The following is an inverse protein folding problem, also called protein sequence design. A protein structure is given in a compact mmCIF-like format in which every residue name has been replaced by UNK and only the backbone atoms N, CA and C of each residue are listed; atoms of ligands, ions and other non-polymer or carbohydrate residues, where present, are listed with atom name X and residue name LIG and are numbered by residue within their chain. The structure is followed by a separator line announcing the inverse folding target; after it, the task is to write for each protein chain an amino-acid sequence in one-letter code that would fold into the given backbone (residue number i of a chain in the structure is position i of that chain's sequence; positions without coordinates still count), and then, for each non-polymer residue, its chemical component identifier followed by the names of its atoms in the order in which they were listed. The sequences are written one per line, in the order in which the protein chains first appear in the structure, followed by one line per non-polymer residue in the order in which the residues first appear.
data_IF_582038931260
#
_entry.id   IF_582038931260
#
_cell.length_a   1.000
_cell.length_b   1.000
_cell.length_c   1.000
_cell.angle_alpha   90.00
_cell.angle_beta   90.00
_cell.angle_gamma   90.00
#
_symmetry.space_group_name_H-M   'P 1'
#
loop_
_entity.id
_entity.type
_entity.pdbx_description
1 polymer ?
#
# COMPACT_ATOMS: atom_id res chain seq x y z
N UNK A 1 -32.27 -1.19 -10.87
CA UNK A 1 -32.02 -0.40 -9.34
C UNK A 1 -30.88 -1.68 -8.77
N UNK A 2 -29.92 -1.81 -8.86
CA UNK A 2 -28.81 -3.00 -9.10
C UNK A 2 -28.06 -2.71 -7.99
N UNK A 3 -28.70 -3.17 -6.77
CA UNK A 3 -27.15 -3.13 -5.66
C UNK A 3 -26.26 -3.61 -6.05
N UNK A 4 -24.93 -3.26 -6.15
CA UNK A 4 -23.69 -3.80 -5.93
C UNK A 4 -23.15 -3.65 -4.95
N UNK A 5 -22.88 -5.48 -4.23
CA UNK A 5 -22.65 -5.38 -3.26
C UNK A 5 -20.97 -5.29 -3.24
N UNK A 6 -20.40 -4.54 -2.59
CA UNK A 6 -18.51 -4.23 -2.62
C UNK A 6 -18.32 -5.78 -1.95
N UNK A 7 -18.11 -6.81 -2.53
CA UNK A 7 -17.45 -8.23 -2.03
C UNK A 7 -16.17 -7.91 -1.21
N UNK A 8 -15.98 -7.53 -0.07
CA UNK A 8 -14.62 -7.81 0.41
C UNK A 8 -14.20 -9.18 0.46
N UNK A 9 -13.48 -9.52 -0.72
CA UNK A 9 -12.43 -10.61 -1.05
C UNK A 9 -11.67 -10.46 0.37
N UNK A 10 -11.76 -12.14 1.03
CA UNK A 10 -11.20 -12.55 1.85
C UNK A 10 -10.20 -13.28 0.47
N UNK A 11 -8.98 -12.63 0.72
CA UNK A 11 -7.74 -13.33 -0.20
C UNK A 11 -6.88 -14.09 0.90
N UNK A 12 -6.88 -15.15 1.09
CA UNK A 12 -6.33 -16.12 1.69
C UNK A 12 -6.16 -17.64 1.20
N UNK A 13 -5.76 -17.63 -0.75
CA UNK A 13 -5.38 -18.93 -0.64
C UNK A 13 -4.72 -18.20 -2.18
N UNK A 14 -3.45 -18.26 -2.11
CA UNK A 14 -2.37 -17.89 -3.33
C UNK A 14 -1.00 -17.68 -3.61
N UNK A 15 -0.65 -17.31 -2.36
CA UNK A 15 0.75 -16.96 -2.55
C UNK A 15 1.65 -18.31 -2.11
N UNK A 16 2.45 -18.36 -3.51
CA UNK A 16 3.11 -19.47 -3.72
C UNK A 16 4.40 -19.08 -2.51
N UNK A 17 4.70 -19.74 -1.75
CA UNK A 17 5.29 -19.68 -0.55
C UNK A 17 6.59 -19.08 -0.65
N UNK A 18 7.43 -18.80 -2.24
CA UNK A 18 8.49 -18.72 -2.57
C UNK A 18 8.78 -17.26 -2.82
N UNK A 19 7.40 -16.46 -2.93
CA UNK A 19 7.22 -14.72 -2.93
C UNK A 19 7.17 -14.54 -1.71
N UNK A 20 6.55 -14.89 -1.09
CA UNK A 20 5.90 -14.46 0.85
C UNK A 20 7.02 -14.42 1.60
N UNK A 21 8.49 -14.98 1.69
CA UNK A 21 9.29 -14.89 1.88
C UNK A 21 10.21 -13.81 2.17
N UNK A 22 10.60 -13.19 0.88
CA UNK A 22 11.65 -12.20 0.96
C UNK A 22 10.52 -11.32 1.05
N UNK A 23 9.13 -11.02 0.67
CA UNK A 23 8.41 -9.31 1.11
C UNK A 23 8.23 -9.53 2.59
N UNK A 24 7.94 -10.26 3.12
CA UNK A 24 7.88 -10.70 4.66
C UNK A 24 9.19 -9.83 5.40
N UNK A 25 10.22 -10.27 5.15
CA UNK A 25 11.24 -9.70 6.07
C UNK A 25 11.79 -8.52 5.45
N UNK A 26 11.15 -7.91 4.05
CA UNK A 26 11.45 -6.51 3.93
C UNK A 26 10.35 -5.79 4.59
N UNK A 27 8.95 -6.10 4.32
CA UNK A 27 8.17 -5.26 5.08
C UNK A 27 8.43 -5.66 7.06
N UNK A 28 9.15 -6.65 7.21
CA UNK A 28 9.55 -6.59 8.44
C UNK A 28 10.42 -5.84 9.92
N UNK A 29 11.28 -4.48 8.47
CA UNK A 29 12.26 -4.28 9.13
C UNK A 29 12.00 -3.05 8.30
N UNK A 30 10.84 -2.85 7.85
CA UNK A 30 10.80 -1.20 7.01
C UNK A 30 9.55 -0.55 7.90
N UNK A 31 10.11 0.70 8.05
CA UNK A 31 9.50 1.69 8.94
C UNK A 31 9.15 2.77 8.51
N UNK A 32 7.15 2.72 8.16
CA UNK A 32 7.12 4.08 7.82
C UNK A 32 7.47 5.67 8.40
N UNK A 33 7.14 6.53 8.17
CA UNK A 33 7.96 8.01 8.81
C UNK A 33 7.09 8.79 7.53
N UNK A 34 6.75 10.33 8.61
CA UNK A 34 6.35 11.07 7.52
C UNK A 34 7.10 11.85 6.56
N UNK A 35 8.82 11.57 6.68
CA UNK A 35 9.21 12.47 5.45
C UNK A 35 8.52 11.21 4.65
N UNK A 36 8.87 9.84 4.84
CA UNK A 36 8.57 9.00 3.66
C UNK A 36 6.85 8.87 2.86
N UNK A 37 5.74 9.41 3.91
CA UNK A 37 4.43 9.22 3.44
C UNK A 37 4.47 10.43 2.73
N UNK A 38 5.02 11.61 3.26
CA UNK A 38 5.26 12.78 2.25
C UNK A 38 5.78 12.64 0.43
N UNK A 39 7.01 12.10 0.60
CA UNK A 39 6.89 11.46 -0.67
C UNK A 39 6.24 10.63 -1.68
N UNK A 40 5.51 9.31 -0.63
CA UNK A 40 4.74 8.43 -1.54
C UNK A 40 3.56 9.38 -1.69
N UNK A 41 2.70 10.62 -0.56
CA UNK A 41 2.09 11.13 -1.83
C UNK A 41 2.34 12.46 -2.69
N UNK A 42 3.42 12.88 -2.96
CA UNK A 42 3.86 13.49 -3.76
C UNK A 42 3.72 12.22 -4.96
N UNK A 43 4.57 11.47 -4.66
CA UNK A 43 4.42 10.17 -5.55
C UNK A 43 3.06 9.59 -6.16
N UNK A 44 2.31 9.52 -5.44
CA UNK A 44 0.38 9.22 -5.79
C UNK A 44 -0.28 10.54 -7.00
N UNK A 45 0.44 11.78 -6.04
CA UNK A 45 0.03 13.31 -7.58
C UNK A 45 0.79 12.88 -8.65
N UNK A 46 1.52 13.00 -8.58
CA UNK A 46 2.43 12.93 -9.88
C UNK A 46 2.18 11.65 -10.69
N UNK A 47 1.80 10.45 -9.99
CA UNK A 47 0.79 9.14 -10.62
C UNK A 47 -0.05 9.47 -11.49
N UNK A 48 -1.17 10.40 -10.75
CA UNK A 48 -2.27 10.66 -11.31
C UNK A 48 -2.32 11.23 -12.29
N UNK A 49 -1.32 12.56 -12.29
CA UNK A 49 -1.69 13.46 -13.62
C UNK A 49 -0.74 12.84 -14.65
N UNK A 50 -0.05 12.09 -14.87
CA UNK A 50 0.74 10.45 -15.51
C UNK A 50 -0.36 10.00 -16.31
N UNK A 51 -1.46 9.11 -15.04
CA UNK A 51 -2.56 8.56 -15.73
C UNK A 51 -3.87 9.60 -16.74
N UNK A 52 -4.00 10.78 -15.95
CA UNK A 52 -5.08 11.67 -16.53
C UNK A 52 -4.06 11.95 -17.84
N UNK A 53 -3.46 12.06 -18.38
CA UNK A 53 -2.22 12.22 -19.78
C UNK A 53 -2.96 10.99 -20.71
N UNK A 54 -2.61 9.93 -20.16
CA UNK A 54 -2.71 8.96 -20.53
C UNK A 54 -3.02 7.65 -19.95
N UNK A 55 -4.61 7.20 -19.85
CA UNK A 55 -5.08 6.18 -19.12
C UNK A 55 -4.93 4.78 -19.67
N UNK A 56 -4.17 4.67 -20.82
CA UNK A 56 -3.66 3.02 -20.86
C UNK A 56 -2.49 2.82 -20.23
N UNK A 57 -2.14 3.78 -19.72
CA UNK A 57 -0.75 3.30 -19.05
C UNK A 57 -0.68 2.18 -18.02
N UNK A 58 -1.76 2.01 -17.04
CA UNK A 58 -2.02 1.08 -16.34
C UNK A 58 -3.43 0.90 -15.46
N UNK A 59 -3.60 -0.46 -16.30
CA UNK A 59 -4.74 -1.46 -16.52
C UNK A 59 -5.33 -1.74 -14.86
N UNK A 60 -6.41 -2.29 -14.49
CA UNK A 60 -7.06 -2.89 -13.89
C UNK A 60 -6.08 -4.21 -13.37
N UNK A 61 -5.96 -5.07 -14.35
CA UNK A 61 -5.44 -6.41 -14.61
C UNK A 61 -4.02 -6.50 -14.37
N UNK A 62 -3.49 -5.04 -14.42
CA UNK A 62 -1.86 -4.68 -14.55
C UNK A 62 -1.99 -4.57 -12.92
N UNK A 63 -2.82 -4.31 -12.20
CA UNK A 63 -2.72 -4.28 -10.74
C UNK A 63 -3.18 -5.00 -10.02
N UNK A 64 -3.87 -5.93 -10.30
CA UNK A 64 -4.47 -7.71 -9.87
C UNK A 64 -3.32 -8.32 -9.98
N UNK A 65 -2.52 -8.18 -10.77
CA UNK A 65 -1.62 -9.27 -11.85
C UNK A 65 -0.41 -9.07 -10.68
N UNK A 66 -0.15 -7.77 -10.01
CA UNK A 66 1.10 -7.30 -8.97
C UNK A 66 0.76 -7.96 -7.29
N UNK A 67 0.92 -8.87 -7.01
CA UNK A 67 1.05 -10.10 -5.84
C UNK A 67 2.37 -9.37 -4.85
N UNK A 68 3.43 -9.14 -5.35
CA UNK A 68 4.32 -9.19 -4.41
C UNK A 68 4.71 -7.64 -4.61
N UNK A 69 5.56 -6.83 -3.81
CA UNK A 69 6.34 -5.97 -3.28
C UNK A 69 7.63 -5.67 -4.55
N UNK A 70 7.72 -7.45 -5.11
CA UNK A 70 8.98 -7.01 -6.53
C UNK A 70 7.95 -6.75 -7.53
N UNK A 71 6.70 -7.32 -7.98
CA UNK A 71 6.06 -7.27 -8.34
C UNK A 71 5.38 -5.73 -8.77
N UNK A 72 5.12 -5.17 -8.32
CA UNK A 72 4.97 -3.77 -7.94
C UNK A 72 6.00 -2.88 -8.22
N UNK A 73 7.03 -2.29 -7.43
CA UNK A 73 8.29 -2.32 -8.02
C UNK A 73 8.46 -2.78 -9.76
N UNK A 74 8.22 -3.78 -10.49
CA UNK A 74 8.52 -4.22 -11.95
C UNK A 74 7.72 -3.44 -12.63
N UNK A 75 5.77 -3.82 -12.23
CA UNK A 75 5.34 -2.80 -13.04
C UNK A 75 5.32 -1.24 -13.12
N UNK A 76 5.98 -0.76 -12.01
CA UNK A 76 6.23 0.60 -12.56
C UNK A 76 7.41 1.03 -12.66
N UNK A 77 8.67 0.34 -12.56
CA UNK A 77 10.15 0.32 -13.24
C UNK A 77 9.57 0.18 -14.93
N UNK A 78 9.01 -0.82 -15.43
CA UNK A 78 9.03 -1.12 -16.88
C UNK A 78 8.29 0.06 -17.78
N UNK A 79 7.54 0.79 -17.02
CA UNK A 79 6.60 2.19 -17.86
C UNK A 79 7.61 3.54 -17.27
N UNK A 80 7.96 3.90 -18.52
CA UNK A 80 9.44 4.77 -17.97
C UNK A 80 8.64 6.21 -17.40
N UNK A 81 7.53 6.58 -17.82
CA UNK A 81 6.25 7.30 -17.37
C UNK A 81 6.04 7.60 -15.72
N UNK A 82 5.60 6.37 -15.63
CA UNK A 82 5.70 6.24 -14.39
C UNK A 82 6.28 6.24 -13.43
N UNK A 83 7.52 5.72 -13.81
CA UNK A 83 8.67 5.55 -12.95
C UNK A 83 9.20 6.75 -12.81
N UNK A 84 9.16 7.59 -13.89
CA UNK A 84 9.65 8.98 -13.63
C UNK A 84 8.84 9.73 -12.38
N UNK A 85 7.59 9.57 -12.51
CA UNK A 85 6.27 10.49 -11.48
C UNK A 85 7.21 9.98 -10.11
N UNK A 86 7.67 8.66 -9.77
CA UNK A 86 7.76 8.35 -8.61
C UNK A 86 9.31 9.00 -7.89
N UNK A 87 9.73 8.83 -8.76
CA UNK A 87 11.62 9.17 -8.56
C UNK A 87 11.36 11.06 -8.63
N UNK A 88 10.73 11.92 -9.21
CA UNK A 88 10.12 13.44 -9.03
C UNK A 88 10.06 13.41 -7.61
N UNK A 89 9.24 12.38 -6.69
CA UNK A 89 8.26 12.48 -5.65
C UNK A 89 9.93 11.98 -4.49
N UNK A 90 10.93 12.26 -5.23
CA UNK A 90 12.45 11.64 -4.20
C UNK A 90 12.28 9.93 -3.52
N UNK A 91 11.34 9.47 -4.46
CA UNK A 91 11.68 7.67 -3.96
C UNK A 91 11.94 6.88 -5.09
N UNK A 92 12.82 5.80 -4.45
CA UNK A 92 12.99 4.74 -5.42
C UNK A 92 11.84 4.09 -6.12
N UNK A 93 11.99 3.47 -6.75
CA UNK A 93 10.43 2.47 -7.12
C UNK A 93 10.39 0.87 -6.20
N UNK A 94 11.35 0.77 -5.93
CA UNK A 94 11.57 0.08 -4.44
C UNK A 94 11.15 0.33 -3.43
N UNK A 95 11.34 1.53 -3.00
CA UNK A 95 10.87 2.32 -2.11
C UNK A 95 9.51 2.43 -1.61
N UNK A 96 9.15 2.99 -3.08
CA UNK A 96 7.36 3.08 -3.52
C UNK A 96 6.64 2.46 -2.89
N UNK A 97 7.26 1.05 -3.20
CA UNK A 97 6.10 -0.52 -3.23
C UNK A 97 6.07 -0.83 -1.74
N UNK A 98 7.70 -0.98 -1.21
CA UNK A 98 7.51 -0.81 -0.27
C UNK A 98 6.55 -0.28 0.87
N UNK A 99 7.12 1.13 0.68
CA UNK A 99 6.08 2.16 1.32
C UNK A 99 4.45 1.82 1.31
N UNK A 100 4.04 1.72 -0.05
CA UNK A 100 3.08 1.49 -0.09
C UNK A 100 2.35 0.18 0.82
N UNK A 101 3.29 -0.93 0.20
CA UNK A 101 2.30 -2.31 1.01
C UNK A 101 2.50 -1.89 2.32
N UNK A 102 3.60 -1.33 3.30
CA UNK A 102 3.84 -0.93 4.77
C UNK A 102 2.40 -0.26 5.18
N UNK A 103 2.19 0.74 4.47
CA UNK A 103 1.23 1.38 4.46
C UNK A 103 -0.43 0.80 4.50
N UNK A 104 -0.71 0.00 3.60
CA UNK A 104 -1.77 -0.90 3.56
C UNK A 104 -1.82 -2.39 4.27
N UNK A 105 -1.22 -2.76 4.81
CA UNK A 105 -1.17 -3.41 5.83
C UNK A 105 -0.72 -2.90 7.17
N UNK A 106 -0.54 -1.55 7.55
CA UNK A 106 -0.91 -0.97 9.06
C UNK A 106 -2.27 -0.23 8.83
N UNK A 107 -2.62 -0.05 8.13
CA UNK A 107 -3.63 0.61 7.72
C UNK A 107 -5.28 -0.88 8.39
N UNK A 108 -4.92 -2.13 7.48
CA UNK A 108 -5.96 -3.16 7.39
C UNK A 108 -5.68 -3.96 9.19
N UNK A 109 -4.07 -3.53 9.51
CA UNK A 109 -4.19 -3.59 11.38
C UNK A 109 -4.80 -3.26 11.93
N UNK A 110 -4.58 -1.60 11.97
CA UNK A 110 -5.20 -0.56 12.71
C UNK A 110 -6.87 -1.14 12.63
N UNK A 111 -7.64 -1.27 11.41
CA UNK A 111 -8.69 -1.52 11.07
C UNK A 111 -9.28 -2.67 12.21
N UNK A 112 -8.53 -3.96 12.16
CA UNK A 112 -8.79 -5.12 12.38
C UNK A 112 -8.73 -4.77 14.23
N UNK A 113 -8.40 -3.87 14.48
CA UNK A 113 -7.76 -3.82 16.01
C UNK A 113 -8.45 -2.80 16.92
N UNK A 114 -9.80 -2.22 16.12
CA UNK A 114 -10.72 -0.65 16.52
C UNK A 114 -11.75 -1.50 17.80
N UNK A 115 -12.00 -3.03 17.88
CA UNK A 115 -12.85 -3.63 19.25
C UNK A 115 -12.07 -4.84 19.72
N UNK A 116 -10.46 -4.64 19.66
CA UNK A 116 -9.66 -5.88 20.36
C UNK A 116 -9.57 -4.98 21.56
N UNK A 117 -9.43 -5.96 22.82
CA UNK A 117 -8.50 -5.30 23.96
C UNK A 117 -7.62 -5.12 23.89
N UNK A 118 -6.32 -4.23 25.07
CA UNK A 118 -5.23 -4.70 24.80
C UNK A 118 -4.39 -5.71 24.72
N UNK A 119 -4.72 -6.46 25.30
CA UNK A 119 -4.09 -7.78 25.40
C UNK A 119 -4.20 -8.97 24.26
N UNK A 120 -4.99 -8.31 22.98
CA UNK A 120 -5.63 -9.20 21.92
C UNK A 120 -5.29 -8.23 20.67
N UNK A 121 -4.77 -7.22 21.47
CA UNK A 121 -4.33 -6.09 19.95
C UNK A 121 -2.92 -6.62 19.54
N UNK A 122 -1.96 -7.23 20.79
CA UNK A 122 -0.75 -7.36 20.20
C UNK A 122 -0.38 -8.73 19.98
N UNK A 123 -1.09 -9.52 20.26
CA UNK A 123 -1.10 -11.08 19.45
C UNK A 123 -1.69 -10.70 18.08
N UNK A 124 -3.20 -9.63 17.78
CA UNK A 124 -3.42 -9.59 16.84
C UNK A 124 -2.60 -9.15 15.86
N UNK A 125 -1.60 -8.14 15.84
CA UNK A 125 -0.62 -7.32 15.05
C UNK A 125 0.63 -8.28 15.03
N UNK A 126 1.11 -9.68 16.18
CA UNK A 126 1.86 -10.25 15.63
C UNK A 126 1.40 -11.33 14.39
N UNK A 127 -0.32 -11.39 14.21
CA UNK A 127 -0.33 -12.55 13.33
C UNK A 127 -0.83 -11.95 11.83
N UNK A 128 -1.01 -10.45 12.11
CA UNK A 128 -0.93 -9.61 10.57
C UNK A 128 -0.10 -9.81 10.01
N UNK A 129 1.67 -10.26 10.16
CA UNK A 129 2.72 -9.59 9.85
C UNK A 129 3.23 -8.21 9.67
N UNK A 130 2.04 -7.24 9.60
CA UNK A 130 2.42 -5.57 10.16
C UNK A 130 3.27 -5.48 10.90
N UNK A 131 4.54 -4.70 11.34
CA UNK A 131 5.20 -4.58 12.37
C UNK A 131 4.53 -3.22 13.50
N UNK A 132 4.82 -3.72 14.38
CA UNK A 132 3.92 -3.16 15.43
C UNK A 132 4.27 -1.78 15.56
N UNK A 133 5.02 -1.48 14.98
CA UNK A 133 5.68 0.38 14.90
C UNK A 133 5.11 0.89 13.79
N UNK A 134 5.02 0.35 12.72
CA UNK A 134 4.10 0.81 11.25
C UNK A 134 2.37 1.07 11.92
N UNK A 135 2.12 0.00 12.39
CA UNK A 135 0.44 0.03 13.00
C UNK A 135 0.46 1.34 14.41
N UNK A 136 1.38 1.61 15.43
CA UNK A 136 1.51 2.59 16.14
C UNK A 136 1.54 3.71 15.29
N UNK A 137 2.39 3.67 14.65
CA UNK A 137 2.89 5.39 13.63
C UNK A 137 1.38 5.71 13.35
N UNK A 138 0.50 4.46 12.43
CA UNK A 138 -0.46 4.63 11.20
C UNK A 138 -1.65 5.75 12.33
N UNK A 139 -1.78 4.89 13.31
CA UNK A 139 -2.95 5.47 14.27
C UNK A 139 -2.71 6.73 15.46
N UNK A 140 -0.82 6.60 15.03
CA UNK A 140 -0.62 8.30 16.24
C UNK A 140 -1.08 9.10 14.34
N UNK A 141 -0.97 9.33 13.23
CA UNK A 141 -1.18 9.67 12.57
C UNK A 141 -2.55 9.68 11.53
N UNK A 142 -3.19 9.71 12.48
CA UNK A 142 -4.59 8.78 11.84
C UNK A 142 -5.48 10.15 10.67
N UNK A 143 -5.16 11.11 10.73
CA UNK A 143 -5.64 12.24 10.47
C UNK A 143 -5.11 12.42 9.09
N UNK A 144 -3.52 12.31 9.08
CA UNK A 144 -3.31 12.60 7.57
C UNK A 144 -3.31 10.91 6.73
N UNK A 145 -3.18 9.41 8.02
CA UNK A 145 -3.91 8.68 6.63
C UNK A 145 -5.15 8.64 6.54
N UNK A 146 -6.37 9.00 6.78
CA UNK A 146 -7.52 9.31 6.44
C UNK A 146 -7.35 10.32 4.60
N UNK A 147 -6.85 11.36 5.55
CA UNK A 147 -6.84 12.04 4.34
C UNK A 147 -6.09 11.70 2.74
N UNK A 148 -5.33 10.86 3.33
CA UNK A 148 -4.34 10.28 2.17
C UNK A 148 -5.23 9.17 1.54
N UNK A 149 -5.63 8.35 2.45
CA UNK A 149 -6.68 7.18 1.75
C UNK A 149 -7.76 8.21 1.17
N UNK A 150 -7.85 9.25 1.40
CA UNK A 150 -9.70 9.40 0.67
C UNK A 150 -9.03 10.10 -0.34
N UNK A 151 -7.54 10.84 -1.02
CA UNK A 151 -7.15 11.24 -2.19
C UNK A 151 -6.50 10.31 -3.17
N UNK A 152 -5.94 8.62 -2.40
CA UNK A 152 -5.94 7.59 -3.40
C UNK A 152 -7.31 7.19 -4.28
N UNK A 153 -8.38 6.96 -2.93
CA UNK A 153 -9.67 6.77 -3.65
C UNK A 153 -10.32 7.80 -4.56
N UNK A 154 -10.12 8.75 -4.64
CA UNK A 154 -10.72 10.06 -5.25
C UNK A 154 -9.90 9.86 -6.77
N UNK A 155 -8.39 9.38 -7.06
CA UNK A 155 -8.13 8.92 -8.06
C UNK A 155 -8.00 8.10 -8.65
N UNK A 156 -8.86 7.33 -8.31
CA UNK A 156 -9.68 5.48 -8.79
C UNK A 156 -10.76 5.81 -9.38
N UNK A 157 -11.49 6.84 -8.94
CA UNK A 157 -12.71 7.07 -9.64
C UNK A 157 -12.94 7.78 -10.81
#
# INVERSE_FOLDING_TARGET
MGSLIITVILLVTGLSAAHAQPDEARLASYRLSMPVLKKMDAAIANLADVMQSDAGLLTEEDREDAESISDIADLYRSRPALRRAIEEAGLSVDEFALCLMSWLQAGMASAMLQNASPAERDRMIERSGAPLENVRFFEANADYMRALGSRVQQLSE
#
